data_IF_330735559583
#
_entry.id   IF_330735559583
#
_cell.length_a   1.000
_cell.length_b   1.000
_cell.length_c   1.000
_cell.angle_alpha   90.00
_cell.angle_beta   90.00
_cell.angle_gamma   90.00
#
_symmetry.space_group_name_H-M   'P 1'
#
loop_
_entity.id
_entity.type
_entity.pdbx_description
1 polymer ?
#
# COMPACT_ATOMS: atom_id res chain seq x y z
N UNK A 1 -14.10 26.35 33.09
CA UNK A 1 -13.77 26.77 31.59
C UNK A 1 -12.44 26.14 31.08
N UNK A 2 -12.65 24.95 31.00
CA UNK A 2 -11.13 24.41 30.49
C UNK A 2 -11.45 24.51 28.83
N UNK A 3 -10.39 25.51 28.29
CA UNK A 3 -10.15 25.21 26.88
C UNK A 3 -9.82 24.25 26.22
N UNK A 4 -10.08 23.19 25.31
CA UNK A 4 -10.01 22.11 24.56
C UNK A 4 -8.43 23.14 23.60
N UNK A 5 -7.52 21.96 23.85
CA UNK A 5 -6.08 22.14 23.47
C UNK A 5 -6.48 22.30 21.84
N UNK A 6 -5.94 22.88 20.67
CA UNK A 6 -5.74 23.49 19.04
C UNK A 6 -5.47 21.70 19.17
N UNK A 7 -6.62 20.76 18.58
CA UNK A 7 -5.90 19.51 17.46
C UNK A 7 -4.58 20.03 16.63
N UNK A 8 -3.52 19.55 16.63
CA UNK A 8 -2.65 20.28 15.90
C UNK A 8 -3.33 19.38 14.27
N UNK A 9 -3.06 19.85 13.23
CA UNK A 9 -3.47 19.94 12.06
C UNK A 9 -2.68 18.09 11.79
N UNK A 10 -3.39 17.29 11.49
CA UNK A 10 -2.64 15.82 11.36
C UNK A 10 -2.31 15.60 9.85
N UNK A 11 -0.89 15.78 9.97
CA UNK A 11 0.05 15.94 8.72
C UNK A 11 -0.98 14.44 7.86
N UNK A 12 -1.57 14.66 6.32
CA UNK A 12 -2.48 14.29 6.22
C UNK A 12 -2.03 13.11 4.91
N UNK A 13 -1.65 11.63 5.91
CA UNK A 13 -1.72 10.44 5.67
C UNK A 13 -2.67 9.60 5.56
N UNK A 14 -3.53 8.73 4.84
CA UNK A 14 -4.36 8.14 5.25
C UNK A 14 -4.30 7.24 6.07
N UNK A 15 -5.03 6.95 7.64
CA UNK A 15 -4.44 6.05 8.48
C UNK A 15 -4.54 4.48 7.75
N UNK A 16 -3.91 3.66 8.18
CA UNK A 16 -4.38 1.85 7.73
C UNK A 16 -5.54 1.51 7.84
N UNK A 17 -6.72 2.14 8.75
CA UNK A 17 -8.07 1.38 9.13
C UNK A 17 -8.25 2.29 7.79
N UNK A 18 -8.49 3.17 7.32
CA UNK A 18 -9.39 3.89 6.33
C UNK A 18 -8.72 3.04 5.33
N UNK A 19 -7.29 2.77 5.07
CA UNK A 19 -7.05 2.56 3.84
C UNK A 19 -7.38 1.17 3.53
N UNK A 20 -7.59 0.22 4.94
CA UNK A 20 -8.18 -1.35 4.81
C UNK A 20 -9.40 -1.30 4.19
N UNK A 21 -10.04 -0.27 5.24
CA UNK A 21 -11.82 -0.19 4.85
C UNK A 21 -11.97 -0.11 3.75
N UNK A 22 -11.36 0.88 2.36
CA UNK A 22 -11.64 0.70 1.37
C UNK A 22 -11.43 -0.20 0.54
N UNK A 23 -10.19 -0.80 0.82
CA UNK A 23 -9.75 -2.23 0.55
C UNK A 23 -10.61 -3.18 0.58
N UNK A 24 -11.17 -3.47 1.69
CA UNK A 24 -12.19 -4.49 1.62
C UNK A 24 -13.30 -4.45 1.21
N UNK A 25 -14.13 -2.84 1.19
CA UNK A 25 -15.20 -2.61 0.36
C UNK A 25 -14.70 -3.10 -1.42
N UNK A 26 -13.65 -2.68 -2.05
CA UNK A 26 -12.99 -3.27 -3.03
C UNK A 26 -12.71 -4.66 -3.49
N UNK A 27 -12.66 -5.33 -2.63
CA UNK A 27 -12.37 -6.48 -2.79
C UNK A 27 -13.96 -7.77 -2.71
N UNK A 28 -14.89 -6.71 -1.68
CA UNK A 28 -15.98 -7.21 -1.57
C UNK A 28 -17.09 -7.07 -3.05
N UNK A 29 -16.90 -5.75 -3.69
CA UNK A 29 -17.45 -5.59 -4.87
C UNK A 29 -16.92 -5.81 -6.24
N UNK A 30 -15.29 -6.18 -6.37
CA UNK A 30 -14.52 -7.03 -7.57
C UNK A 30 -14.81 -8.44 -7.80
N UNK A 31 -13.87 -8.89 -6.33
CA UNK A 31 -13.74 -10.00 -6.02
C UNK A 31 -14.67 -11.12 -5.42
N UNK A 32 -16.14 -10.07 -4.58
CA UNK A 32 -17.08 -10.80 -4.44
C UNK A 32 -16.25 -11.68 -3.01
N UNK A 33 -14.97 -10.89 -2.35
CA UNK A 33 -14.39 -11.34 -0.88
C UNK A 33 -15.33 -11.14 -0.12
N UNK A 34 -16.00 -11.88 1.27
CA UNK A 34 -16.25 -11.67 2.61
C UNK A 34 -15.43 -10.91 3.50
N UNK A 35 -15.71 -10.10 4.31
CA UNK A 35 -14.24 -9.65 5.13
C UNK A 35 -13.57 -10.41 5.79
N UNK A 36 -13.82 -11.83 5.90
CA UNK A 36 -12.93 -12.80 6.40
C UNK A 36 -11.74 -13.26 5.38
N UNK A 37 -12.25 -13.36 4.18
CA UNK A 37 -11.12 -13.83 3.20
C UNK A 37 -9.89 -12.69 2.99
N UNK A 38 -10.90 -11.34 3.10
CA UNK A 38 -9.69 -9.99 3.00
C UNK A 38 -8.89 -10.10 4.18
N UNK A 39 -9.58 -10.68 5.38
CA UNK A 39 -8.11 -10.43 6.44
C UNK A 39 -7.25 -11.50 6.27
N UNK A 40 -7.69 -12.58 5.63
CA UNK A 40 -6.88 -13.73 5.77
C UNK A 40 -6.14 -13.45 4.41
N UNK A 41 -6.53 -12.74 3.70
CA UNK A 41 -4.89 -12.48 2.10
C UNK A 41 -4.27 -11.85 2.75
N UNK A 42 -3.10 -12.15 2.25
CA UNK A 42 -1.76 -11.61 2.39
C UNK A 42 -1.64 -10.31 1.65
N UNK A 43 -0.68 -8.88 1.96
CA UNK A 43 -1.02 -8.02 1.00
C UNK A 43 -0.44 -8.35 -0.66
N UNK A 44 0.21 -9.34 -0.28
CA UNK A 44 0.86 -9.97 -1.90
C UNK A 44 -0.10 -10.27 -2.63
N UNK A 45 -1.24 -11.63 -2.10
CA UNK A 45 -2.24 -12.27 -2.46
C UNK A 45 -3.44 -10.57 -3.21
N UNK A 46 -3.28 -9.75 -2.64
CA UNK A 46 -4.48 -9.03 -2.25
C UNK A 46 -4.24 -7.90 -3.59
N UNK A 47 -2.69 -7.40 -4.03
CA UNK A 47 -2.09 -7.15 -4.58
C UNK A 47 -2.09 -7.52 -6.23
N UNK A 48 -2.18 -9.38 -6.43
CA UNK A 48 -2.15 -10.31 -7.49
C UNK A 48 -3.72 -9.73 -7.95
N UNK A 49 -4.85 -10.58 -6.58
CA UNK A 49 -5.86 -10.31 -6.97
C UNK A 49 -6.60 -8.51 -7.71
N UNK A 50 -6.05 -7.68 -7.20
CA UNK A 50 -6.40 -6.59 -8.19
C UNK A 50 -5.78 -5.99 -9.12
N UNK A 51 -4.44 -6.61 -9.92
CA UNK A 51 -3.44 -6.54 -10.73
C UNK A 51 -4.58 -6.26 -12.11
N UNK A 52 -4.42 -5.56 -12.98
CA UNK A 52 -4.81 -5.43 -14.18
C UNK A 52 -3.96 -6.95 -14.92
N UNK A 53 -4.79 -8.04 -15.50
CA UNK A 53 -3.79 -9.11 -15.76
C UNK A 53 -3.15 -8.49 -17.28
N UNK A 54 -3.71 -7.25 -18.57
CA UNK A 54 -2.96 -6.68 -19.10
C UNK A 54 -1.67 -5.75 -18.87
N UNK A 55 -1.78 -5.38 -17.57
CA UNK A 55 -1.00 -4.13 -17.49
C UNK A 55 1.19 -5.12 -17.46
N UNK A 56 1.57 -4.64 -18.18
CA UNK A 56 3.07 -4.71 -18.47
C UNK A 56 3.38 -4.17 -17.05
N UNK A 57 4.76 -5.37 -16.71
CA UNK A 57 5.41 -5.30 -15.54
C UNK A 57 5.78 -4.39 -15.67
N UNK A 58 5.64 -3.50 -14.28
CA UNK A 58 6.83 -2.02 -14.30
C UNK A 58 8.08 -2.07 -14.15
N UNK A 59 8.60 -1.53 -14.77
CA UNK A 59 9.94 -1.44 -15.67
C UNK A 59 10.43 -0.63 -14.35
N UNK A 60 11.57 -0.80 -13.93
CA UNK A 60 12.14 0.13 -13.27
C UNK A 60 12.80 1.00 -13.65
N UNK A 61 12.61 2.19 -13.11
CA UNK A 61 13.15 3.79 -13.20
C UNK A 61 14.13 3.74 -13.15
N UNK A 62 15.05 5.05 -13.78
CA UNK A 62 16.35 4.90 -13.59
C UNK A 62 16.86 5.29 -12.55
N UNK A 63 16.26 6.06 -11.23
CA UNK A 63 16.68 6.06 -10.11
C UNK A 63 16.01 4.74 -9.35
N UNK A 64 15.47 4.31 -9.54
CA UNK A 64 15.64 2.12 -9.01
C UNK A 64 16.52 1.91 -9.34
N UNK A 65 16.87 2.16 -10.34
CA UNK A 65 18.78 1.78 -11.21
C UNK A 65 19.57 1.79 -10.16
N UNK A 66 19.87 3.44 -10.28
CA UNK A 66 20.86 4.04 -9.84
C UNK A 66 20.90 3.60 -7.86
N UNK A 67 19.79 3.61 -7.77
CA UNK A 67 19.21 3.28 -6.12
C UNK A 67 19.93 1.45 -5.84
N UNK A 68 20.13 1.47 -7.15
CA UNK A 68 20.37 -0.66 -7.44
C UNK A 68 21.95 -0.93 -7.27
N UNK A 69 22.76 0.36 -7.96
CA UNK A 69 23.89 0.15 -8.17
C UNK A 69 24.64 0.50 -6.99
N UNK A 70 24.14 2.18 -6.48
CA UNK A 70 24.43 2.36 -4.86
C UNK A 70 25.08 1.41 -3.59
N UNK A 71 23.46 0.60 -3.42
CA UNK A 71 23.65 -0.24 -2.36
C UNK A 71 24.83 -1.80 -2.98
N UNK A 72 24.40 -1.73 -3.88
CA UNK A 72 25.70 -3.44 -4.43
C UNK A 72 27.05 -2.22 -4.15
N UNK A 73 27.49 -1.32 -4.76
CA UNK A 73 28.54 -0.93 -4.13
C UNK A 73 29.28 -0.77 -2.88
N UNK A 74 28.25 -0.28 -2.05
CA UNK A 74 28.20 -0.24 -0.51
C UNK A 74 28.63 -1.11 0.25
N UNK A 75 28.85 -2.55 -0.22
CA UNK A 75 29.20 -3.71 0.41
C UNK A 75 30.14 -4.50 -0.02
N UNK A 76 31.16 -3.83 -0.86
CA UNK A 76 32.68 -4.76 -1.18
C UNK A 76 33.96 -3.36 -0.76
N UNK A 77 33.98 -3.71 1.14
CA UNK A 77 35.25 -3.28 1.66
C UNK A 77 35.61 -4.12 2.75
#
# INVERSE_FOLDING_TARGET
MGTKPPSCPREGGLSFGAVALSLAGLAARVLGWRPDDFWRATPAELATSLADPAAPPAAPTRADIERMMERENDGRD
#
